data_IF_966303355995
#
_entry.id   IF_966303355995
#
_cell.length_a   1.000
_cell.length_b   1.000
_cell.length_c   1.000
_cell.angle_alpha   90.00
_cell.angle_beta   90.00
_cell.angle_gamma   90.00
#
_symmetry.space_group_name_H-M   'P 1'
#
loop_
_entity.id
_entity.type
_entity.pdbx_description
1 polymer ?
#
# COMPACT_ATOMS: atom_id res chain seq x y z
N UNK A 1 30.16 -23.28 -74.95
CA UNK A 1 28.68 -23.33 -75.22
C UNK A 1 28.19 -22.96 -73.72
N UNK A 2 28.68 -21.51 -73.14
CA UNK A 2 27.79 -21.60 -71.93
C UNK A 2 27.05 -21.02 -71.73
N UNK A 3 25.89 -21.98 -71.14
CA UNK A 3 24.33 -21.66 -70.68
C UNK A 3 24.09 -22.35 -69.27
N UNK A 4 23.62 -21.39 -68.55
CA UNK A 4 22.70 -21.94 -67.47
C UNK A 4 23.31 -22.03 -66.39
N UNK A 5 23.29 -21.56 -65.01
CA UNK A 5 23.57 -20.90 -64.00
C UNK A 5 23.18 -20.04 -63.43
N UNK A 6 23.23 -19.14 -63.74
CA UNK A 6 21.51 -18.44 -63.92
C UNK A 6 21.44 -18.12 -62.04
N UNK A 7 21.87 -17.12 -61.48
CA UNK A 7 21.45 -16.16 -60.10
C UNK A 7 21.95 -16.62 -58.94
N UNK A 8 22.55 -15.79 -58.30
CA UNK A 8 22.70 -15.58 -56.87
C UNK A 8 24.58 -15.55 -56.33
N UNK A 9 24.76 -15.14 -57.45
CA UNK A 9 26.18 -14.15 -56.98
C UNK A 9 26.09 -12.88 -56.18
N UNK A 10 25.39 -12.75 -55.30
CA UNK A 10 24.62 -11.37 -54.43
C UNK A 10 23.71 -12.14 -53.27
N UNK A 11 24.11 -11.56 -52.66
CA UNK A 11 24.02 -11.99 -51.16
C UNK A 11 24.30 -12.92 -49.93
N UNK A 12 25.77 -12.90 -49.63
CA UNK A 12 26.37 -12.37 -48.23
C UNK A 12 24.86 -13.19 -47.27
N UNK A 13 25.24 -14.24 -47.28
CA UNK A 13 24.89 -15.35 -45.52
C UNK A 13 25.87 -15.50 -44.66
N UNK A 14 25.49 -14.06 -43.78
CA UNK A 14 26.13 -13.93 -42.62
C UNK A 14 26.64 -14.68 -41.24
N UNK A 15 27.28 -14.81 -40.96
CA UNK A 15 27.57 -15.61 -39.78
C UNK A 15 27.27 -15.50 -38.62
N UNK A 16 27.03 -16.86 -37.87
CA UNK A 16 26.24 -16.51 -36.53
C UNK A 16 25.31 -15.83 -36.61
N UNK A 17 24.33 -15.70 -36.28
CA UNK A 17 23.28 -15.24 -35.40
C UNK A 17 22.99 -15.15 -33.51
N UNK A 18 24.46 -14.42 -33.60
CA UNK A 18 24.38 -14.20 -31.64
C UNK A 18 23.12 -13.47 -31.73
N UNK A 19 21.78 -14.11 -31.14
CA UNK A 19 20.81 -13.86 -30.58
C UNK A 19 21.43 -13.16 -29.00
N UNK A 20 21.36 -12.21 -29.37
CA UNK A 20 21.71 -11.15 -28.18
C UNK A 20 20.17 -11.22 -27.83
N UNK A 21 19.51 -11.97 -26.93
CA UNK A 21 18.33 -11.72 -26.10
C UNK A 21 18.48 -10.27 -25.46
N UNK A 22 17.49 -9.45 -25.73
CA UNK A 22 17.76 -8.28 -25.18
C UNK A 22 16.85 -8.46 -24.23
N UNK A 23 17.46 -7.92 -22.73
CA UNK A 23 16.99 -8.43 -21.37
C UNK A 23 16.42 -6.66 -21.47
N UNK A 24 15.27 -6.75 -21.38
CA UNK A 24 14.26 -5.50 -21.04
C UNK A 24 14.10 -5.92 -19.17
N UNK A 25 14.70 -4.69 -18.91
CA UNK A 25 14.45 -4.44 -17.75
C UNK A 25 13.70 -3.26 -17.11
N UNK A 26 12.69 -3.66 -16.32
CA UNK A 26 11.11 -2.77 -15.77
C UNK A 26 11.65 -1.21 -16.17
N UNK A 27 11.05 -0.67 -16.48
CA UNK A 27 11.65 1.05 -16.05
C UNK A 27 11.63 1.56 -14.61
N UNK A 28 12.71 2.50 -14.35
CA UNK A 28 12.56 3.09 -13.15
C UNK A 28 11.51 3.54 -12.99
N UNK A 29 11.14 3.47 -11.59
CA UNK A 29 9.99 4.34 -10.87
C UNK A 29 10.30 5.87 -10.99
N UNK A 30 9.14 6.78 -10.78
CA UNK A 30 8.61 7.99 -11.29
C UNK A 30 9.35 8.75 -9.70
N UNK A 31 10.13 9.54 -9.49
CA UNK A 31 10.08 10.63 -8.10
C UNK A 31 8.50 11.29 -7.77
N UNK A 32 8.28 11.19 -7.09
CA UNK A 32 6.89 11.65 -6.41
C UNK A 32 7.55 13.97 -6.47
N UNK A 33 6.11 14.35 -6.89
CA UNK A 33 6.54 15.72 -6.56
C UNK A 33 6.41 16.02 -4.92
N UNK A 34 6.73 17.32 -4.83
CA UNK A 34 6.62 17.62 -2.96
C UNK A 34 4.84 17.64 -3.13
N UNK A 35 4.36 18.43 -3.97
CA UNK A 35 2.94 18.65 -3.75
C UNK A 35 2.33 17.04 -3.77
N UNK A 36 2.46 16.02 -3.82
CA UNK A 36 2.26 14.72 -4.06
C UNK A 36 2.31 14.21 -2.76
N UNK A 37 3.29 15.02 -1.31
CA UNK A 37 3.43 14.59 -0.30
C UNK A 37 2.36 15.24 0.48
N UNK A 38 1.39 14.89 1.16
CA UNK A 38 0.01 15.01 2.02
C UNK A 38 0.58 15.83 3.06
N UNK A 39 1.85 15.99 3.68
CA UNK A 39 2.22 16.28 4.52
C UNK A 39 1.65 16.65 6.06
N UNK A 40 0.10 15.87 6.38
CA UNK A 40 -0.57 16.01 7.72
C UNK A 40 -0.25 14.42 7.82
N UNK A 41 0.46 13.35 7.79
CA UNK A 41 0.13 12.13 8.03
C UNK A 41 -0.94 11.32 7.30
N UNK A 42 -1.00 11.09 6.13
CA UNK A 42 -2.20 10.54 5.46
C UNK A 42 -1.43 8.86 5.79
N UNK A 43 -2.07 7.96 5.77
CA UNK A 43 -1.98 6.94 5.99
C UNK A 43 -1.25 5.76 5.15
N UNK A 44 -0.29 6.15 3.97
CA UNK A 44 0.06 6.01 3.39
C UNK A 44 0.79 6.57 3.16
N UNK A 45 2.28 6.66 2.86
CA UNK A 45 3.34 7.87 2.37
C UNK A 45 3.89 7.73 1.08
N UNK A 46 3.17 8.69 0.00
CA UNK A 46 4.10 8.16 -1.33
C UNK A 46 5.67 8.23 -1.13
N UNK A 47 6.70 8.80 -0.46
CA UNK A 47 7.82 8.47 -0.62
C UNK A 47 8.13 7.35 -0.12
N UNK A 48 7.44 6.44 0.80
CA UNK A 48 7.19 4.96 1.62
C UNK A 48 7.17 4.40 0.11
N UNK A 49 5.93 3.71 -0.46
CA UNK A 49 5.68 3.71 -1.57
C UNK A 49 6.91 3.86 -2.55
N UNK A 50 7.13 4.86 -3.26
CA UNK A 50 8.27 5.04 -4.06
C UNK A 50 9.46 4.68 -3.63
N UNK A 51 9.65 4.26 -2.10
CA UNK A 51 11.09 3.76 -1.77
C UNK A 51 11.02 2.22 -1.61
N UNK A 52 9.55 1.57 -1.82
CA UNK A 52 9.41 0.08 -1.88
C UNK A 52 9.88 0.01 -3.41
N UNK A 53 8.83 0.55 -4.31
CA UNK A 53 9.09 0.32 -5.47
C UNK A 53 10.27 0.55 -6.24
N UNK A 54 11.30 1.71 -5.66
CA UNK A 54 12.20 1.56 -6.31
C UNK A 54 13.51 0.58 -5.52
N UNK A 55 13.14 -0.15 -4.40
CA UNK A 55 13.89 -1.01 -3.84
C UNK A 55 13.78 -2.51 -5.14
N UNK A 56 12.35 -2.56 -5.04
CA UNK A 56 11.68 -3.84 -5.81
C UNK A 56 12.40 -3.79 -7.20
N UNK A 57 12.46 -2.06 -7.96
CA UNK A 57 13.52 -1.99 -9.24
C UNK A 57 14.77 -2.34 -8.99
N UNK A 58 15.74 -1.93 -7.80
CA UNK A 58 16.90 -1.94 -7.87
C UNK A 58 17.38 -3.74 -7.68
N UNK A 59 16.52 -4.53 -6.85
CA UNK A 59 16.34 -6.02 -6.65
C UNK A 59 16.36 -6.65 -8.50
N UNK A 60 15.57 -6.46 -9.21
CA UNK A 60 15.17 -6.49 -10.61
C UNK A 60 16.01 -6.44 -11.50
N UNK A 61 16.99 -5.12 -11.66
CA UNK A 61 18.04 -4.23 -12.26
C UNK A 61 19.31 -5.19 -11.80
N UNK A 62 19.26 -5.33 -10.46
CA UNK A 62 20.65 -5.79 -9.52
C UNK A 62 21.34 -7.25 -10.57
N UNK A 63 22.80 -6.98 -10.78
CA UNK A 63 23.34 -7.95 -11.54
C UNK A 63 23.69 -8.92 -9.99
N UNK A 64 23.53 -9.85 -9.36
CA UNK A 64 23.33 -10.48 -8.41
C UNK A 64 24.24 -10.56 -7.08
N UNK A 65 23.46 -9.18 -6.16
CA UNK A 65 23.59 -9.20 -4.74
C UNK A 65 22.16 -9.07 -4.20
N UNK A 66 21.59 -10.38 -3.47
CA UNK A 66 21.05 -10.68 -2.51
C UNK A 66 21.18 -10.07 -1.48
N UNK A 67 21.19 -8.33 -1.49
CA UNK A 67 21.04 -7.74 -0.40
C UNK A 67 20.12 -8.60 0.63
N UNK A 68 20.39 -9.19 1.58
CA UNK A 68 19.39 -9.78 2.48
C UNK A 68 19.23 -8.77 3.19
N UNK A 69 17.32 -8.12 2.86
CA UNK A 69 16.53 -7.43 3.74
C UNK A 69 16.70 -8.15 5.31
N UNK A 70 17.67 -8.37 6.09
CA UNK A 70 17.10 -8.50 7.52
C UNK A 70 15.95 -8.07 7.63
N UNK A 71 14.22 -8.56 7.53
CA UNK A 71 13.72 -8.31 7.75
C UNK A 71 13.39 -8.50 9.59
N UNK A 72 14.39 -7.83 10.46
CA UNK A 72 14.25 -7.65 11.69
C UNK A 72 13.59 -5.64 11.77
N UNK A 73 12.11 -6.37 11.63
CA UNK A 73 11.49 -5.19 11.97
C UNK A 73 10.17 -5.48 11.94
N UNK A 74 9.91 -7.02 11.71
CA UNK A 74 8.09 -7.46 11.89
C UNK A 74 6.93 -6.50 12.90
N UNK A 75 6.54 -5.56 12.56
CA UNK A 75 5.77 -4.84 13.57
C UNK A 75 4.84 -5.87 13.82
N UNK A 76 4.82 -6.25 15.15
CA UNK A 76 3.72 -7.61 15.25
C UNK A 76 2.41 -6.85 15.35
N UNK A 77 1.82 -7.02 14.31
CA UNK A 77 0.46 -6.88 14.17
C UNK A 77 -0.54 -7.90 14.45
N UNK A 78 -0.18 -8.95 15.46
CA UNK A 78 -0.53 -9.99 16.41
C UNK A 78 -0.57 -9.68 17.68
N UNK A 79 -0.11 -8.65 18.39
CA UNK A 79 -0.31 -8.39 19.96
C UNK A 79 -0.47 -7.42 20.43
N UNK A 80 -1.08 -6.30 19.62
CA UNK A 80 -1.80 -4.71 20.08
C UNK A 80 -3.20 -5.28 20.07
N UNK A 81 -3.49 -6.32 19.54
CA UNK A 81 -4.73 -6.79 19.73
C UNK A 81 -5.23 -7.98 21.08
N UNK A 82 -4.61 -7.88 21.67
CA UNK A 82 -4.74 -8.95 22.86
C UNK A 82 -5.54 -7.91 23.60
N UNK A 83 -6.70 -7.71 24.02
CA UNK A 83 -7.85 -7.41 24.44
C UNK A 83 -7.13 -6.78 25.60
N UNK A 84 -7.37 -6.03 26.36
CA UNK A 84 -6.97 -5.48 27.37
C UNK A 84 -7.43 -6.25 28.99
N UNK A 85 -7.65 -7.02 29.70
CA UNK A 85 -8.47 -7.41 30.51
C UNK A 85 -8.69 -6.56 31.86
N UNK A 86 -8.08 -4.88 31.65
CA UNK A 86 -8.53 -4.30 32.37
C UNK A 86 -9.31 -2.69 31.55
N UNK A 87 -10.17 -2.32 31.73
CA UNK A 87 -11.11 -0.90 31.06
C UNK A 87 -10.00 -0.19 30.92
N UNK A 88 -9.39 -0.17 29.85
CA UNK A 88 -8.62 1.54 29.51
C UNK A 88 -9.02 2.47 30.60
N UNK A 89 -8.92 3.27 30.73
CA UNK A 89 -8.94 4.23 31.97
C UNK A 89 -9.61 5.27 31.41
N UNK A 90 -10.00 5.45 29.97
CA UNK A 90 -10.74 6.18 28.88
C UNK A 90 -12.34 5.51 28.91
N UNK A 91 -11.91 4.56 28.63
CA UNK A 91 -13.40 3.72 28.51
C UNK A 91 -14.15 3.83 30.04
N UNK A 92 -14.11 3.74 31.04
CA UNK A 92 -14.33 3.66 32.29
C UNK A 92 -14.97 4.98 32.59
N UNK A 93 -14.15 5.81 32.51
CA UNK A 93 -14.58 7.44 32.53
C UNK A 93 -16.28 7.80 31.69
N UNK A 94 -16.01 6.78 30.28
CA UNK A 94 -16.97 7.41 29.32
C UNK A 94 -18.38 6.79 29.99
N UNK A 95 -17.88 5.08 30.29
CA UNK A 95 -19.23 4.79 30.84
C UNK A 95 -19.85 5.78 32.55
N UNK A 96 -19.10 5.53 33.04
CA UNK A 96 -19.67 7.00 33.66
C UNK A 96 -20.49 8.07 33.64
N UNK A 97 -19.96 8.93 32.49
CA UNK A 97 -20.77 10.07 32.05
C UNK A 97 -22.15 9.65 31.65
N UNK A 98 -22.13 8.71 30.52
CA UNK A 98 -23.42 7.95 30.14
C UNK A 98 -24.01 7.99 31.32
N UNK A 99 -23.92 7.07 32.54
CA UNK A 99 -24.75 6.51 33.43
C UNK A 99 -25.11 7.72 33.94
N UNK A 100 -24.82 8.85 34.63
CA UNK A 100 -25.08 10.15 34.75
C UNK A 100 -26.40 10.47 33.97
N UNK A 101 -25.83 10.69 32.93
CA UNK A 101 -26.71 11.38 31.77
C UNK A 101 -27.94 10.62 31.63
N UNK A 102 -28.26 9.12 31.65
CA UNK A 102 -29.21 8.62 31.75
C UNK A 102 -29.55 8.45 33.04
N UNK A 103 -29.37 9.13 34.07
CA UNK A 103 -29.94 8.95 35.13
C UNK A 103 -30.36 9.82 35.54
N UNK A 104 -30.35 11.31 34.74
CA UNK A 104 -31.04 12.69 34.27
C UNK A 104 -32.04 12.78 33.21
N UNK A 105 -32.35 11.41 32.53
CA UNK A 105 -33.11 11.21 31.96
C UNK A 105 -34.48 10.60 32.12
N UNK A 106 -34.75 10.25 33.14
CA UNK A 106 -35.96 10.26 34.19
C UNK A 106 -36.62 11.14 34.64
N UNK A 107 -35.93 12.25 34.22
CA UNK A 107 -37.17 13.79 34.41
C UNK A 107 -37.63 13.78 32.86
N UNK A 108 -38.52 13.79 32.22
CA UNK A 108 -39.45 14.15 31.35
C UNK A 108 -41.18 13.67 32.41
N UNK A 109 -41.57 14.51 32.31
CA UNK A 109 -42.77 14.46 33.21
C UNK A 109 -44.06 14.09 32.05
N UNK A 110 -44.04 13.35 31.50
CA UNK A 110 -45.08 12.73 30.44
C UNK A 110 -46.74 12.82 31.16
N UNK A 111 -47.14 13.72 31.23
CA UNK A 111 -48.32 14.28 32.00
C UNK A 111 -48.95 15.64 31.31
N UNK A 112 -49.60 15.94 30.70
CA UNK A 112 -50.59 16.54 29.99
C UNK A 112 -51.47 16.11 28.97
N UNK A 113 -52.40 14.94 29.13
CA UNK A 113 -53.65 15.07 28.47
C UNK A 113 -54.59 14.75 29.75
N UNK A 114 -54.97 15.93 29.48
CA UNK A 114 -56.57 16.49 30.58
C UNK A 114 -57.74 17.34 29.20
N UNK A 115 -58.34 16.17 28.58
CA UNK A 115 -59.93 16.25 28.50
C UNK A 115 -60.89 17.03 29.11
N UNK A 116 -61.23 17.91 29.18
CA UNK A 116 -62.63 18.09 29.94
C UNK A 116 -63.35 19.25 29.13
N UNK A 117 -64.07 18.94 28.08
CA UNK A 117 -65.07 19.70 27.41
C UNK A 117 -66.51 19.89 28.50
N UNK A 118 -67.19 21.06 28.79
CA UNK A 118 -68.12 21.68 28.73
C UNK A 118 -68.43 22.93 28.45
#
# INVERSE_FOLDING_TARGET
MLTRRSFARLQIQLPCLVQARSVSFPPKPIEPAPEDCCQSGCKVCVWELYAEELSRWKAQVAPGEELQVEKNGEPRVGELFKAPTEEPVGLAAFRELEQRLNAQQDFVPSSHSGSEGD
#
